data_IF_878733131491
#
_entry.id   IF_878733131491
#
_cell.length_a   1.000
_cell.length_b   1.000
_cell.length_c   1.000
_cell.angle_alpha   90.00
_cell.angle_beta   90.00
_cell.angle_gamma   90.00
#
_symmetry.space_group_name_H-M   'P 1'
#
loop_
_entity.id
_entity.type
_entity.pdbx_description
1 polymer ?
#
# COMPACT_ATOMS: atom_id res chain seq x y z
N UNK A 1 -2.98 -22.07 -11.14
CA UNK A 1 -4.02 -21.50 -10.10
C UNK A 1 -3.36 -21.30 -8.68
N UNK A 2 -2.88 -22.16 -8.06
CA UNK A 2 -1.93 -21.97 -6.55
C UNK A 2 -1.05 -21.07 -6.54
N UNK A 3 -0.39 -20.67 -7.26
CA UNK A 3 0.48 -19.57 -7.64
C UNK A 3 -0.23 -18.32 -7.78
N UNK A 4 -1.15 -18.21 -8.62
CA UNK A 4 -1.99 -16.94 -8.37
C UNK A 4 -2.78 -16.53 -7.02
N UNK A 5 -3.57 -17.72 -6.32
CA UNK A 5 -3.71 -17.69 -5.08
C UNK A 5 -2.81 -16.70 -3.91
N UNK A 6 -1.87 -17.24 -4.33
CA UNK A 6 -0.33 -17.16 -3.53
C UNK A 6 0.46 -15.92 -3.70
N UNK A 7 0.33 -15.30 -4.92
CA UNK A 7 0.27 -14.07 -4.81
C UNK A 7 -0.75 -13.19 -4.81
N UNK A 8 -1.73 -13.57 -4.97
CA UNK A 8 -2.64 -12.78 -4.75
C UNK A 8 -2.94 -12.56 -2.99
N UNK A 9 -3.39 -13.44 -2.27
CA UNK A 9 -2.94 -12.83 -0.85
C UNK A 9 -1.77 -12.30 -0.26
N UNK A 10 -0.19 -12.22 -1.30
CA UNK A 10 0.60 -11.74 -0.44
C UNK A 10 0.55 -9.93 -0.99
N UNK A 11 0.10 -9.44 -2.14
CA UNK A 11 -0.59 -8.50 -2.56
C UNK A 11 -0.83 -8.07 -1.23
N UNK A 12 -2.39 -8.71 -0.77
CA UNK A 12 -3.59 -8.07 -0.37
C UNK A 12 -2.21 -7.62 1.20
N UNK A 13 -1.63 -8.49 2.01
CA UNK A 13 -1.24 -8.50 3.44
C UNK A 13 -0.27 -6.98 2.69
N UNK A 14 0.41 -6.93 1.58
CA UNK A 14 1.10 -6.10 1.54
C UNK A 14 0.35 -4.34 1.27
N UNK A 15 -0.82 -4.60 0.66
CA UNK A 15 -1.52 -3.49 0.27
C UNK A 15 -2.63 -3.26 2.14
N UNK A 16 -2.68 -4.14 2.35
CA UNK A 16 -2.93 -3.29 4.47
C UNK A 16 -2.24 -3.19 5.21
N UNK A 17 -0.81 -3.48 4.91
CA UNK A 17 0.38 -3.18 5.96
C UNK A 17 0.64 -1.74 5.23
N UNK A 18 0.86 -1.16 4.15
CA UNK A 18 0.75 0.18 3.46
C UNK A 18 -0.08 1.13 3.91
N UNK A 19 -1.03 0.26 4.26
CA UNK A 19 -2.46 1.39 4.42
C UNK A 19 -2.30 1.63 6.15
N UNK A 20 -1.89 0.63 6.63
CA UNK A 20 -1.61 0.88 7.98
C UNK A 20 -0.54 1.70 8.52
N UNK A 21 0.74 1.77 7.45
CA UNK A 21 1.97 2.50 7.84
C UNK A 21 1.31 4.10 7.21
N UNK A 22 0.02 4.20 6.33
CA UNK A 22 -0.02 5.50 5.94
C UNK A 22 -0.93 6.35 7.11
N UNK A 23 -1.46 5.52 8.02
CA UNK A 23 -2.45 5.63 9.32
C UNK A 23 -1.03 6.29 9.89
N UNK A 24 -0.38 5.63 10.10
CA UNK A 24 0.84 6.09 11.33
C UNK A 24 1.08 7.09 10.82
N UNK A 25 1.83 7.58 9.86
CA UNK A 25 2.08 8.66 8.97
C UNK A 25 1.08 9.61 8.90
N UNK A 26 0.03 9.60 8.78
CA UNK A 26 -1.33 10.70 8.97
C UNK A 26 -1.27 11.19 10.13
N UNK A 27 -1.36 10.53 11.28
CA UNK A 27 -0.96 10.83 12.82
C UNK A 27 -0.14 11.49 13.02
N UNK A 28 1.28 11.59 12.49
CA UNK A 28 2.45 11.97 12.31
C UNK A 28 2.23 13.04 11.63
N UNK A 29 1.73 13.47 10.61
CA UNK A 29 1.84 15.12 9.93
C UNK A 29 0.53 15.33 10.93
N UNK A 30 -0.12 15.23 11.25
CA UNK A 30 -0.76 16.37 12.13
C UNK A 30 -0.42 16.50 13.52
N UNK A 31 0.52 15.86 14.05
CA UNK A 31 1.25 17.08 15.22
C UNK A 31 2.27 17.85 14.90
N UNK A 32 1.55 18.60 15.61
CA UNK A 32 2.45 20.38 14.90
C UNK A 32 3.29 20.33 15.36
N UNK A 33 4.11 19.65 16.54
CA UNK A 33 5.47 19.96 16.80
C UNK A 33 6.60 18.86 16.12
N UNK A 34 5.81 17.81 14.96
CA UNK A 34 7.01 17.11 13.83
C UNK A 34 7.59 18.67 13.23
N UNK A 35 6.65 20.10 12.68
CA UNK A 35 7.05 20.75 11.84
C UNK A 35 8.63 21.65 12.73
N UNK A 36 8.91 21.15 13.57
CA UNK A 36 9.85 21.76 14.98
C UNK A 36 11.49 21.15 13.93
N UNK A 37 11.02 20.01 13.59
CA UNK A 37 11.70 19.38 12.44
C UNK A 37 11.52 19.82 11.14
N UNK A 38 11.70 20.69 10.12
CA UNK A 38 11.71 20.53 9.01
C UNK A 38 12.12 19.74 8.14
N UNK A 39 13.36 18.49 8.26
CA UNK A 39 13.89 18.03 7.46
C UNK A 39 12.70 16.57 8.31
N UNK A 40 12.66 16.39 9.11
CA UNK A 40 11.58 14.85 9.54
C UNK A 40 10.06 15.13 9.21
N UNK A 41 10.09 16.04 8.68
CA UNK A 41 8.76 16.69 8.12
C UNK A 41 8.91 16.13 7.20
N UNK A 42 9.66 16.59 6.30
CA UNK A 42 9.98 16.14 4.62
C UNK A 42 9.94 15.17 4.44
N UNK A 43 10.78 14.02 5.16
CA UNK A 43 11.31 12.88 5.30
C UNK A 43 10.04 11.79 5.71
N UNK A 44 8.93 12.16 6.35
CA UNK A 44 7.59 11.52 6.70
C UNK A 44 6.49 12.13 5.57
N UNK A 45 6.82 13.32 5.04
CA UNK A 45 5.61 13.32 3.68
C UNK A 45 5.91 12.75 2.88
N UNK A 46 7.62 12.36 2.41
CA UNK A 46 7.78 11.42 1.27
C UNK A 46 7.63 10.25 1.07
N UNK A 47 7.95 9.95 3.11
CA UNK A 47 7.47 8.34 3.22
C UNK A 47 5.98 8.34 2.91
N UNK A 48 4.69 9.10 3.15
CA UNK A 48 3.37 9.21 2.50
C UNK A 48 3.56 8.94 1.38
N UNK A 49 4.02 9.79 0.10
CA UNK A 49 4.06 9.77 -1.32
C UNK A 49 4.49 8.50 -1.99
N UNK A 50 5.55 7.79 -1.67
CA UNK A 50 5.94 6.47 -1.55
C UNK A 50 5.07 5.24 -1.12
N UNK A 51 4.48 5.23 0.16
CA UNK A 51 3.27 4.53 0.14
C UNK A 51 2.38 4.96 -0.25
N UNK A 52 2.00 6.08 -0.60
CA UNK A 52 0.41 6.14 -1.55
C UNK A 52 0.55 5.54 -2.79
N UNK A 53 1.79 5.70 -3.45
CA UNK A 53 1.99 4.83 -4.99
C UNK A 53 2.48 3.90 -4.99
N UNK A 54 3.01 3.19 -3.85
CA UNK A 54 3.04 1.55 -3.96
C UNK A 54 1.88 0.98 -3.60
N UNK A 55 0.52 1.47 -2.99
CA UNK A 55 -0.62 1.21 -2.54
C UNK A 55 -1.54 0.94 -4.07
N UNK A 56 -1.37 1.99 -4.85
CA UNK A 56 -2.32 2.24 -6.32
C UNK A 56 -1.90 1.53 -6.89
N UNK A 57 0.29 0.96 -6.98
CA UNK A 57 0.77 -0.11 -7.94
C UNK A 57 0.24 -1.60 -7.13
N UNK A 58 0.20 -1.68 -6.28
CA UNK A 58 -0.20 -2.50 -5.78
C UNK A 58 -2.00 -3.43 -6.00
N UNK A 59 -2.61 -2.33 -5.96
CA UNK A 59 -4.33 -2.35 -6.20
C UNK A 59 -4.94 -2.71 -7.65
N UNK A 60 -3.46 -2.19 -8.51
CA UNK A 60 -3.49 -2.51 -9.85
C UNK A 60 -2.97 -3.59 -10.44
N UNK A 61 -2.14 -4.17 -9.43
CA UNK A 61 -2.33 -5.49 -9.85
C UNK A 61 -2.63 -6.64 -9.14
N UNK A 62 -3.44 -6.09 -7.96
CA UNK A 62 -4.40 -7.34 -7.38
C UNK A 62 -5.93 -7.27 -8.43
N UNK A 63 -6.02 -6.04 -9.14
CA UNK A 63 -6.67 -6.48 -10.05
C UNK A 63 -6.82 -7.60 -11.02
N UNK A 64 -5.40 -7.36 -11.61
CA UNK A 64 -4.75 -7.84 -12.70
C UNK A 64 -4.90 -8.92 -12.27
N UNK A 65 -4.18 -9.41 -11.31
CA UNK A 65 -4.42 -11.09 -10.65
C UNK A 65 -6.01 -11.76 -9.97
N UNK A 66 -7.05 -10.68 -10.08
CA UNK A 66 -8.17 -11.33 -9.72
C UNK A 66 -9.05 -11.29 -11.07
N UNK A 67 -8.81 -10.66 -12.28
CA UNK A 67 -9.25 -11.04 -13.23
C UNK A 67 -8.46 -12.29 -13.93
N UNK A 68 -7.13 -12.44 -13.79
CA UNK A 68 -6.91 -13.53 -14.28
C UNK A 68 -6.86 -14.86 -13.40
N UNK A 69 -7.37 -15.09 -12.44
CA UNK A 69 -7.47 -16.10 -11.03
C UNK A 69 -9.29 -16.18 -11.73
N UNK A 70 -10.07 -15.40 -11.90
CA UNK A 70 -11.22 -15.79 -12.58
C UNK A 70 -11.43 -16.05 -13.55
N UNK A 71 -10.90 -16.00 -14.60
CA UNK A 71 -10.55 -16.05 -15.58
C UNK A 71 -10.17 -18.06 -16.09
N UNK A 72 -9.44 -17.91 -14.83
CA UNK A 72 -9.07 -19.73 -15.06
C UNK A 72 -9.63 -20.67 -14.34
N UNK A 73 -10.41 -19.81 -13.33
CA UNK A 73 -11.74 -20.57 -12.60
C UNK A 73 -13.05 -20.99 -13.68
N UNK A 74 -12.94 -20.39 -14.69
CA UNK A 74 -14.32 -20.92 -15.81
C UNK A 74 -14.42 -22.22 -16.00
N UNK A 75 -15.81 -22.42 -15.89
CA UNK A 75 -15.69 -24.04 -16.42
C UNK A 75 -15.58 -24.62 -17.44
#
# INVERSE_FOLDING_TARGET
MKALKTRLSAVETQIAELERRLEEIALALADPDLYRDGERARTIAQQRKDAEQKVAWLMKEWEDLSLSLASVEKP
#
